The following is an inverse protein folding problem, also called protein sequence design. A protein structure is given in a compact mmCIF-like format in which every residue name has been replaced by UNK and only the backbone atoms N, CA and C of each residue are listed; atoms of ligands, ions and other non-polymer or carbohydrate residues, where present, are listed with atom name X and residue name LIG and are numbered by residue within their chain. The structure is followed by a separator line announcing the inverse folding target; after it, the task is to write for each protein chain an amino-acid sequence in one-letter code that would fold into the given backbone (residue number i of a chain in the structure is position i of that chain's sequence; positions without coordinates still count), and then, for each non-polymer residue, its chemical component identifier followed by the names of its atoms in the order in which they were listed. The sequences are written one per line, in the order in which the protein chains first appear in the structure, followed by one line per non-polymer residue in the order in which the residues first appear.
data_IF_813749293496
#
_entry.id   IF_813749293496
#
_cell.length_a   1.000
_cell.length_b   1.000
_cell.length_c   1.000
_cell.angle_alpha   90.00
_cell.angle_beta   90.00
_cell.angle_gamma   90.00
#
_symmetry.space_group_name_H-M   'P 1'
#
loop_
_entity.id
_entity.type
_entity.pdbx_description
1 polymer ?
#
# COMPACT_ATOMS: atom_id res chain seq x y z
N UNK A 1 -3.83 1.91 34.51
CA UNK A 1 -3.90 0.62 33.35
C UNK A 1 -3.47 0.84 32.04
N UNK A 2 -1.65 0.16 31.88
CA UNK A 2 -0.73 0.70 31.20
C UNK A 2 -1.49 -0.05 29.74
N UNK A 3 -1.80 1.81 29.35
CA UNK A 3 -2.26 1.85 27.82
C UNK A 3 -1.09 0.87 26.82
N UNK A 4 -1.37 0.20 26.36
CA UNK A 4 -1.00 -0.94 25.27
C UNK A 4 -0.69 0.32 24.11
N UNK A 5 0.51 0.89 23.61
CA UNK A 5 0.77 1.57 22.57
C UNK A 5 0.68 1.21 21.19
N UNK A 6 -0.41 1.33 20.65
CA UNK A 6 -1.18 0.36 19.51
C UNK A 6 0.34 1.23 18.35
N UNK A 7 0.91 0.38 17.85
CA UNK A 7 1.48 0.62 16.51
C UNK A 7 0.10 1.72 16.04
N UNK A 8 1.00 3.21 15.71
CA UNK A 8 -0.34 4.22 15.51
C UNK A 8 -0.38 3.68 14.28
N UNK A 9 0.59 2.93 12.72
CA UNK A 9 0.04 3.03 11.44
C UNK A 9 0.28 1.54 10.94
N UNK A 10 -0.85 0.82 11.01
CA UNK A 10 -1.13 -0.36 10.46
C UNK A 10 -1.51 -1.05 9.13
N UNK A 11 -0.83 -1.90 8.25
CA UNK A 11 -1.55 -2.07 7.27
C UNK A 11 -0.24 -2.51 6.58
N UNK A 12 -0.28 -1.83 5.12
CA UNK A 12 0.32 -2.87 3.73
C UNK A 12 1.00 -2.02 3.00
N UNK A 13 2.04 -2.67 2.47
CA UNK A 13 2.95 -1.84 1.58
C UNK A 13 2.79 -2.85 0.41
N UNK A 14 2.93 -1.99 -0.96
CA UNK A 14 2.39 -2.75 -2.27
C UNK A 14 4.20 -2.87 -3.01
N UNK A 15 5.32 -3.02 -1.60
CA UNK A 15 6.91 -2.53 -2.12
C UNK A 15 7.48 -4.00 -3.05
N UNK A 16 6.79 -5.04 -3.68
CA UNK A 16 7.80 -5.92 -4.50
C UNK A 16 7.88 -5.59 -5.78
N UNK A 17 8.46 -6.82 -6.05
CA UNK A 17 8.85 -6.60 -7.61
C UNK A 17 8.20 -7.36 -8.45
N UNK A 18 8.17 -7.34 -9.51
CA UNK A 18 6.98 -7.64 -10.52
C UNK A 18 5.95 -6.95 -10.78
N UNK A 19 4.59 -7.66 -11.94
CA UNK A 19 3.58 -6.66 -12.08
C UNK A 19 2.83 -6.78 -10.69
N UNK A 20 2.68 -4.83 -10.83
CA UNK A 20 2.06 -4.51 -10.17
C UNK A 20 0.50 -4.80 -9.68
N UNK A 21 -0.02 -4.73 -8.58
CA UNK A 21 -1.58 -5.54 -8.27
C UNK A 21 -2.47 -4.62 -9.34
N UNK A 22 -3.71 -5.07 -9.89
CA UNK A 22 -4.82 -4.59 -10.54
C UNK A 22 -5.42 -3.96 -9.61
N UNK A 23 -6.46 -2.94 -10.06
CA UNK A 23 -7.56 -1.82 -9.55
C UNK A 23 -8.16 -2.89 -8.22
N UNK A 24 -8.73 -4.09 -8.98
CA UNK A 24 -9.57 -4.93 -8.17
C UNK A 24 -8.81 -5.50 -6.92
N UNK A 25 -7.42 -5.97 -7.43
CA UNK A 25 -6.59 -6.87 -6.44
C UNK A 25 -6.33 -5.44 -5.53
N UNK A 26 -6.31 -4.36 -5.05
CA UNK A 26 -6.04 -3.09 -4.43
C UNK A 26 -7.27 -2.72 -3.77
N UNK A 27 -8.29 -2.96 -4.42
CA UNK A 27 -10.07 -2.68 -3.75
C UNK A 27 -9.91 -3.87 -2.83
N UNK A 28 -9.69 -5.10 -3.24
CA UNK A 28 -9.82 -6.04 -2.46
C UNK A 28 -8.70 -5.91 -0.89
N UNK A 29 -7.54 -5.96 -1.05
CA UNK A 29 -6.73 -5.43 -0.57
C UNK A 29 -7.22 -4.78 0.92
N UNK A 30 -8.01 -3.53 0.56
CA UNK A 30 -8.56 -2.18 1.12
C UNK A 30 -9.43 -3.25 2.28
N UNK A 31 -10.55 -3.74 1.65
CA UNK A 31 -11.24 -4.83 1.98
C UNK A 31 -10.69 -5.26 3.48
N UNK A 32 -9.95 -6.01 3.28
CA UNK A 32 -8.94 -7.23 3.56
C UNK A 32 -8.70 -6.25 4.88
N UNK A 33 -8.03 -4.86 4.73
CA UNK A 33 -7.53 -4.18 5.59
C UNK A 33 -8.71 -3.71 6.62
N UNK A 34 -9.74 -3.17 6.06
CA UNK A 34 -10.24 -2.51 6.69
C UNK A 34 -11.21 -3.14 8.15
N UNK A 35 -11.38 -4.78 7.48
CA UNK A 35 -12.01 -5.82 8.56
C UNK A 35 -11.00 -6.15 9.40
N UNK A 36 -10.05 -5.80 9.27
CA UNK A 36 -8.72 -6.22 10.82
C UNK A 36 -8.08 -4.83 11.41
N UNK A 37 -9.36 -3.51 10.95
CA UNK A 37 -8.56 -2.40 11.43
C UNK A 37 -7.25 -2.08 11.33
N UNK A 38 -6.74 -2.08 9.62
CA UNK A 38 -5.34 -1.76 9.40
C UNK A 38 -5.83 -0.34 8.73
N UNK A 39 -4.98 0.85 8.66
CA UNK A 39 -5.42 2.10 8.78
C UNK A 39 -4.17 2.83 7.77
N UNK A 40 -3.09 2.12 7.05
CA UNK A 40 -2.30 2.21 6.25
C UNK A 40 -2.16 1.56 4.93
N UNK A 41 -1.86 2.16 4.00
CA UNK A 41 -1.44 1.50 2.41
C UNK A 41 -0.96 2.53 1.84
N UNK A 42 0.46 1.69 1.48
CA UNK A 42 1.44 2.30 1.36
C UNK A 42 1.97 1.64 -0.65
N UNK A 43 1.53 2.87 -1.37
CA UNK A 43 1.92 2.77 -2.94
C UNK A 43 3.37 3.02 -3.14
N UNK A 44 3.67 1.12 -3.65
CA UNK A 44 5.50 1.66 -4.00
C UNK A 44 6.12 0.60 -5.09
N UNK A 45 5.17 -0.03 -5.71
CA UNK A 45 5.46 -1.23 -6.73
C UNK A 45 6.67 -0.53 -7.15
N UNK A 46 8.24 -1.85 -7.45
CA UNK A 46 9.13 -1.92 -7.89
C UNK A 46 9.04 -1.59 -9.43
N UNK A 47 8.30 -1.96 -10.09
CA UNK A 47 7.56 -1.95 -11.43
C UNK A 47 7.05 -0.83 -12.29
N UNK A 48 6.26 -0.25 -11.45
CA UNK A 48 5.75 1.19 -11.72
C UNK A 48 6.97 1.97 -12.26
N UNK A 49 7.08 2.30 -13.70
CA UNK A 49 7.90 3.19 -14.23
C UNK A 49 7.67 4.60 -13.37
N UNK A 50 7.04 5.05 -13.25
CA UNK A 50 6.38 6.46 -12.65
C UNK A 50 6.88 6.27 -10.76
N UNK A 51 6.46 5.77 -10.42
CA UNK A 51 7.20 5.38 -8.77
C UNK A 51 8.41 5.04 -8.92
N UNK A 52 9.48 5.16 -9.92
CA UNK A 52 10.90 4.71 -9.89
C UNK A 52 11.62 5.23 -10.50
N UNK A 53 11.39 4.89 -12.06
CA UNK A 53 12.23 5.36 -13.04
C UNK A 53 12.37 6.47 -13.57
N UNK A 54 11.12 7.22 -13.63
CA UNK A 54 10.55 8.32 -14.10
C UNK A 54 9.64 8.96 -13.31
N UNK A 55 9.92 8.87 -12.10
CA UNK A 55 9.54 9.60 -10.80
C UNK A 55 8.82 11.14 -10.76
N UNK A 56 9.79 11.81 -11.64
CA UNK A 56 9.59 13.19 -12.19
C UNK A 56 9.01 13.72 -13.03
N UNK A 57 8.37 12.45 -13.78
CA UNK A 57 6.94 12.84 -14.84
C UNK A 57 5.76 12.54 -13.88
N UNK A 58 4.66 13.21 -14.73
CA UNK A 58 3.18 13.15 -14.09
C UNK A 58 2.75 11.79 -14.44
N UNK A 59 1.73 10.95 -13.62
CA UNK A 59 1.27 9.90 -14.56
C UNK A 59 0.24 10.35 -15.67
N UNK A 60 0.13 9.56 -16.41
CA UNK A 60 -1.02 9.93 -17.82
C UNK A 60 -2.26 9.98 -17.71
#
# INVERSE_FOLDING_TARGET
MSGQTRCQRRGIVEGFFGPPWSMAHRAAIFEFGARRGMNTYLYAPKDDPYHRERWKEPYP
#
